data_IF_776610338670
#
_entry.id   IF_776610338670
#
_cell.length_a   1.000
_cell.length_b   1.000
_cell.length_c   1.000
_cell.angle_alpha   90.00
_cell.angle_beta   90.00
_cell.angle_gamma   90.00
#
_symmetry.space_group_name_H-M   'P 1'
#
loop_
_entity.id
_entity.type
_entity.pdbx_description
1 polymer ?
#
# COMPACT_ATOMS: atom_id res chain seq x y z
N UNK A 1 -2.14 -22.18 -2.91
CA UNK A 1 -3.44 -22.79 -2.32
C UNK A 1 -4.66 -22.24 -2.96
N UNK A 2 -5.87 -23.31 -3.17
CA UNK A 2 -6.20 -22.90 -4.29
C UNK A 2 -7.41 -21.45 -4.32
N UNK A 3 -7.87 -20.84 -5.21
CA UNK A 3 -8.11 -19.41 -4.48
C UNK A 3 -9.49 -19.59 -4.93
N UNK A 4 -10.87 -19.12 -4.55
CA UNK A 4 -12.20 -19.80 -4.42
C UNK A 4 -12.45 -18.42 -6.18
N UNK A 5 -13.52 -19.05 -6.79
CA UNK A 5 -13.69 -18.45 -8.16
C UNK A 5 -15.54 -19.35 -8.19
N UNK A 6 -15.91 -17.67 -8.12
CA UNK A 6 -17.96 -18.46 -8.51
C UNK A 6 -18.07 -17.77 -9.96
N UNK A 7 -18.71 -18.49 -11.16
CA UNK A 7 -18.89 -18.80 -12.07
C UNK A 7 -19.84 -18.01 -12.26
N UNK A 8 -20.49 -17.73 -11.39
CA UNK A 8 -22.29 -17.28 -11.21
C UNK A 8 -21.79 -15.76 -10.55
N UNK A 9 -20.91 -15.38 -10.33
CA UNK A 9 -20.37 -13.96 -9.76
C UNK A 9 -18.84 -13.93 -9.77
N UNK A 10 -18.32 -13.81 -11.26
CA UNK A 10 -16.94 -13.77 -11.51
C UNK A 10 -16.19 -12.82 -10.92
N UNK A 11 -14.79 -12.95 -10.32
CA UNK A 11 -14.32 -11.62 -9.88
C UNK A 11 -12.86 -12.08 -10.30
N UNK A 12 -12.70 -10.06 -10.93
CA UNK A 12 -11.88 -9.99 -11.90
C UNK A 12 -10.52 -10.13 -10.90
N UNK A 13 -10.33 -9.71 -9.73
CA UNK A 13 -9.68 -9.44 -8.52
C UNK A 13 -9.03 -11.22 -8.25
N UNK A 14 -9.50 -12.75 -8.36
CA UNK A 14 -9.70 -13.60 -8.19
C UNK A 14 -8.79 -14.06 -9.29
N UNK A 15 -9.86 -14.03 -10.44
CA UNK A 15 -8.48 -14.32 -11.71
C UNK A 15 -7.49 -13.58 -11.64
N UNK A 16 -7.37 -12.46 -11.24
CA UNK A 16 -5.93 -11.68 -11.63
C UNK A 16 -5.00 -13.11 -10.89
N UNK A 17 -5.26 -13.12 -9.33
CA UNK A 17 -4.53 -14.20 -8.40
C UNK A 17 -4.06 -15.15 -9.34
N UNK A 18 -5.36 -16.11 -9.65
CA UNK A 18 -5.11 -17.31 -10.45
C UNK A 18 -4.37 -17.11 -11.23
N UNK A 19 -4.32 -15.70 -12.18
CA UNK A 19 -3.16 -15.69 -13.42
C UNK A 19 -2.11 -15.30 -13.07
N UNK A 20 -2.12 -14.47 -11.70
CA UNK A 20 -0.38 -14.47 -11.55
C UNK A 20 0.62 -15.50 -10.71
N UNK A 21 -0.40 -16.57 -10.17
CA UNK A 21 0.27 -17.92 -9.62
C UNK A 21 -0.04 -18.51 -10.99
N UNK A 22 -0.31 -18.66 -11.77
CA UNK A 22 -0.01 -19.53 -13.34
C UNK A 22 1.19 -19.00 -13.56
N UNK A 23 1.32 -17.56 -13.85
CA UNK A 23 2.86 -17.13 -13.91
C UNK A 23 3.81 -16.78 -13.60
N UNK A 24 3.68 -17.69 -12.17
CA UNK A 24 4.46 -17.33 -10.64
C UNK A 24 4.79 -19.63 -10.96
N UNK A 25 3.91 -19.82 -11.16
CA UNK A 25 4.13 -21.25 -11.29
C UNK A 25 4.92 -22.22 -13.00
N UNK A 26 4.56 -21.81 -13.83
CA UNK A 26 4.63 -21.39 -15.31
C UNK A 26 5.72 -20.52 -15.96
N UNK A 27 6.71 -20.32 -15.91
CA UNK A 27 7.68 -19.61 -16.27
C UNK A 27 7.63 -19.26 -17.89
N UNK A 28 7.03 -20.49 -18.57
CA UNK A 28 6.55 -21.21 -20.24
C UNK A 28 5.23 -20.34 -19.92
N UNK A 29 4.56 -20.00 -19.50
CA UNK A 29 3.03 -19.86 -19.31
C UNK A 29 2.75 -18.44 -20.58
N UNK A 30 2.91 -18.48 -21.86
CA UNK A 30 3.27 -17.66 -23.21
C UNK A 30 1.69 -16.93 -23.62
N UNK A 31 1.14 -17.97 -23.71
CA UNK A 31 -0.76 -18.46 -24.37
C UNK A 31 -1.77 -17.83 -23.15
N UNK A 32 -2.95 -17.47 -23.76
CA UNK A 32 -4.06 -17.79 -23.16
C UNK A 32 -5.04 -18.56 -23.86
N UNK A 33 -5.00 -19.79 -23.92
CA UNK A 33 -5.99 -20.10 -25.02
C UNK A 33 -7.36 -20.87 -23.79
N UNK A 34 -8.38 -21.03 -24.36
CA UNK A 34 -9.58 -21.05 -24.18
C UNK A 34 -9.75 -22.98 -23.33
N UNK A 35 -10.08 -22.85 -21.84
CA UNK A 35 -10.36 -24.05 -21.12
C UNK A 35 -8.84 -24.60 -20.84
N UNK A 36 -7.24 -23.67 -20.99
CA UNK A 36 -6.27 -23.93 -20.40
C UNK A 36 -6.11 -24.82 -19.46
N UNK A 37 -5.82 -25.85 -19.10
CA UNK A 37 -5.85 -27.00 -17.62
C UNK A 37 -4.83 -26.40 -16.93
N UNK A 38 -3.83 -25.35 -17.04
CA UNK A 38 -3.06 -25.34 -16.21
C UNK A 38 -3.57 -23.98 -15.55
N UNK A 39 -4.53 -23.47 -15.28
CA UNK A 39 -5.47 -22.84 -13.97
C UNK A 39 -6.03 -23.49 -13.53
N UNK A 40 -6.55 -24.76 -13.72
CA UNK A 40 -7.79 -25.98 -12.90
C UNK A 40 -7.10 -26.53 -11.40
N UNK A 41 -6.01 -26.69 -11.37
CA UNK A 41 -5.49 -26.67 -10.02
C UNK A 41 -5.40 -25.89 -8.86
N UNK A 42 -5.34 -24.36 -9.23
CA UNK A 42 -5.38 -22.96 -8.67
C UNK A 42 -6.58 -22.82 -8.59
N UNK A 43 -7.88 -23.38 -9.16
CA UNK A 43 -9.02 -22.43 -9.17
C UNK A 43 -9.63 -23.87 -7.53
N UNK A 44 -10.58 -22.83 -7.04
CA UNK A 44 -11.21 -23.92 -5.74
C UNK A 44 -12.58 -23.43 -6.49
N UNK A 45 -13.43 -24.02 -6.78
CA UNK A 45 -14.82 -23.57 -8.06
C UNK A 45 -15.87 -23.37 -6.59
N UNK A 46 -16.56 -22.12 -6.36
CA UNK A 46 -17.43 -22.04 -5.86
C UNK A 46 -18.51 -22.19 -6.87
N UNK A 47 -20.05 -23.24 -6.77
CA UNK A 47 -20.84 -23.22 -7.07
C UNK A 47 -20.82 -24.06 -8.79
N UNK A 48 -21.86 -24.22 -9.41
CA UNK A 48 -21.59 -24.05 -10.67
C UNK A 48 -20.68 -23.91 -11.59
N UNK A 49 -19.99 -24.77 -12.20
CA UNK A 49 -19.35 -24.29 -13.57
C UNK A 49 -19.71 -23.67 -14.87
N UNK A 50 -18.97 -23.37 -14.92
CA UNK A 50 -19.73 -22.22 -16.68
C UNK A 50 -18.26 -22.33 -17.67
N UNK A 51 -18.56 -23.21 -18.82
CA UNK A 51 -17.64 -23.06 -19.92
C UNK A 51 -17.22 -21.48 -19.58
N UNK A 52 -15.80 -21.18 -20.41
CA UNK A 52 -15.17 -19.89 -20.49
C UNK A 52 -15.19 -18.61 -19.50
N UNK A 53 -16.05 -18.53 -18.80
CA UNK A 53 -16.29 -17.66 -17.35
C UNK A 53 -15.19 -17.61 -17.52
N UNK A 54 -14.29 -18.36 -16.95
CA UNK A 54 -12.76 -18.14 -16.24
C UNK A 54 -11.92 -17.38 -17.09
N UNK A 55 -11.68 -18.42 -18.48
CA UNK A 55 -11.04 -17.31 -19.54
C UNK A 55 -11.48 -16.11 -19.55
N UNK A 56 -12.51 -15.62 -19.70
CA UNK A 56 -12.90 -14.16 -20.27
C UNK A 56 -12.15 -13.19 -18.74
N UNK A 57 -12.69 -13.90 -17.76
CA UNK A 57 -12.18 -13.09 -16.30
C UNK A 57 -10.19 -12.99 -16.26
N UNK A 58 -9.77 -14.13 -17.17
CA UNK A 58 -8.15 -14.49 -17.23
C UNK A 58 -7.69 -13.39 -18.03
N UNK A 59 -8.90 -13.03 -19.00
CA UNK A 59 -8.83 -11.98 -19.93
C UNK A 59 -9.05 -10.63 -19.90
N UNK A 60 -9.83 -10.61 -18.44
CA UNK A 60 -9.46 -9.16 -18.16
C UNK A 60 -8.59 -8.99 -16.87
N UNK A 61 -7.98 -10.05 -16.24
CA UNK A 61 -6.64 -9.42 -14.99
C UNK A 61 -5.91 -9.55 -16.77
N UNK A 62 -5.45 -10.13 -17.91
CA UNK A 62 -4.39 -9.83 -18.42
C UNK A 62 -3.98 -8.57 -18.78
N UNK A 63 -5.61 -7.64 -19.31
CA UNK A 63 -5.30 -6.16 -19.48
C UNK A 63 -5.07 -5.43 -18.19
N UNK A 64 -5.53 -6.05 -17.57
CA UNK A 64 -4.99 -5.53 -15.85
C UNK A 64 -3.24 -5.40 -15.79
N UNK A 65 -2.98 -6.48 -15.83
CA UNK A 65 -1.33 -6.80 -15.98
C UNK A 65 -0.61 -6.16 -17.06
N UNK A 66 -0.86 -5.95 -18.16
CA UNK A 66 -0.60 -4.82 -18.94
C UNK A 66 -0.51 -3.91 -18.71
N UNK A 67 -1.66 -2.74 -18.41
CA UNK A 67 -1.81 -1.63 -18.02
C UNK A 67 -0.52 -1.44 -16.55
N UNK A 68 -0.27 -2.03 -15.61
CA UNK A 68 0.59 -2.47 -14.57
C UNK A 68 2.26 -3.14 -15.36
N UNK A 69 2.11 -3.12 -16.36
CA UNK A 69 3.40 -3.42 -17.05
C UNK A 69 4.11 -4.61 -16.77
N UNK A 70 3.36 -5.68 -16.33
CA UNK A 70 3.96 -6.86 -15.82
C UNK A 70 3.26 -8.19 -16.76
N UNK A 71 2.56 -8.16 -18.30
CA UNK A 71 2.42 -8.92 -19.13
C UNK A 71 2.73 -7.81 -20.19
N UNK A 72 2.87 -8.64 -21.95
CA UNK A 72 2.55 -7.33 -23.10
C UNK A 72 2.30 -8.35 -24.41
N UNK A 73 1.42 -8.30 -24.98
CA UNK A 73 0.97 -9.16 -26.37
C UNK A 73 2.17 -9.46 -27.20
N UNK A 74 2.16 -10.47 -27.42
CA UNK A 74 2.96 -11.39 -28.56
C UNK A 74 4.11 -12.12 -27.70
N UNK A 75 4.75 -12.78 -27.79
CA UNK A 75 5.61 -14.09 -27.21
C UNK A 75 7.22 -13.56 -28.36
N UNK A 76 6.91 -13.77 -29.34
CA UNK A 76 8.24 -13.48 -30.00
C UNK A 76 7.62 -12.78 -31.72
N UNK A 77 9.07 -12.78 -32.58
CA UNK A 77 9.05 -12.38 -34.10
C UNK A 77 7.65 -13.47 -34.81
N UNK A 78 7.55 -14.44 -34.17
CA UNK A 78 6.84 -15.24 -34.95
C UNK A 78 5.00 -15.14 -34.31
N UNK A 79 5.23 -14.96 -33.44
CA UNK A 79 3.89 -14.85 -32.44
C UNK A 79 3.51 -13.47 -31.91
N UNK A 80 3.61 -12.15 -32.67
CA UNK A 80 3.54 -11.10 -31.92
C UNK A 80 2.39 -10.58 -31.47
N UNK A 81 1.16 -11.38 -31.50
CA UNK A 81 -0.34 -10.95 -31.67
C UNK A 81 -0.84 -11.67 -30.14
N UNK A 82 -2.05 -10.94 -29.63
CA UNK A 82 -2.52 -12.01 -28.84
C UNK A 82 -3.51 -12.81 -29.58
N UNK A 83 -3.76 -14.13 -29.04
CA UNK A 83 -3.88 -14.86 -27.58
C UNK A 83 -2.07 -14.87 -27.31
N UNK A 84 -0.94 -14.86 -27.80
CA UNK A 84 0.18 -14.97 -27.09
C UNK A 84 0.63 -13.50 -26.39
N UNK A 85 1.37 -14.10 -25.33
CA UNK A 85 1.88 -12.54 -24.36
C UNK A 85 3.52 -12.97 -24.35
N UNK A 86 3.99 -12.26 -23.33
CA UNK A 86 4.95 -12.59 -22.46
C UNK A 86 5.60 -11.82 -21.42
N UNK A 87 5.95 -12.22 -20.27
CA UNK A 87 6.00 -11.57 -19.33
C UNK A 87 7.07 -10.37 -19.32
N UNK A 88 7.19 -9.43 -18.93
CA UNK A 88 7.95 -8.22 -19.34
C UNK A 88 9.01 -8.05 -18.40
N UNK A 89 10.46 -7.49 -18.51
CA UNK A 89 11.13 -8.02 -17.48
C UNK A 89 10.88 -7.24 -16.62
N UNK A 90 10.43 -6.46 -16.48
CA UNK A 90 9.71 -5.63 -15.15
C UNK A 90 9.07 -7.04 -14.38
N UNK A 91 8.00 -7.72 -15.13
CA UNK A 91 6.56 -8.66 -14.63
C UNK A 91 7.96 -9.97 -13.94
N UNK A 92 9.17 -10.46 -14.57
CA UNK A 92 10.14 -11.17 -13.94
C UNK A 92 10.30 -11.01 -12.80
N UNK A 93 10.79 -9.91 -12.57
CA UNK A 93 10.86 -9.06 -11.07
C UNK A 93 9.77 -9.44 -10.40
N UNK A 94 9.14 -8.88 -10.47
CA UNK A 94 7.77 -8.22 -9.38
C UNK A 94 7.16 -10.39 -9.54
N UNK A 95 7.46 -11.37 -10.44
CA UNK A 95 7.14 -12.55 -10.01
C UNK A 95 8.15 -13.57 -9.29
N UNK A 96 9.57 -13.04 -9.19
CA UNK A 96 11.21 -13.67 -8.67
C UNK A 96 10.42 -13.55 -7.14
N UNK A 97 9.50 -12.71 -6.84
CA UNK A 97 9.56 -12.35 -5.41
C UNK A 97 10.40 -11.56 -4.43
N UNK A 98 10.18 -9.93 -4.99
CA UNK A 98 10.49 -8.99 -3.97
C UNK A 98 9.46 -8.03 -4.10
N UNK A 99 8.30 -7.76 -5.37
CA UNK A 99 6.86 -7.15 -5.21
C UNK A 99 5.72 -7.14 -4.87
N UNK A 100 5.64 -7.93 -4.34
CA UNK A 100 4.09 -8.75 -4.12
C UNK A 100 3.07 -7.95 -3.49
N UNK A 101 3.41 -7.46 -2.27
CA UNK A 101 2.45 -6.55 -1.82
C UNK A 101 1.89 -5.58 -2.34
N UNK A 102 2.69 -4.69 -3.15
CA UNK A 102 2.22 -3.78 -3.92
C UNK A 102 1.29 -3.65 -5.12
N UNK A 103 1.66 -4.30 -5.96
CA UNK A 103 0.71 -4.71 -7.42
C UNK A 103 -0.55 -5.66 -6.95
N UNK A 104 -0.74 -6.02 -5.74
CA UNK A 104 -1.86 -6.45 -5.10
C UNK A 104 -2.56 -5.00 -3.86
N UNK A 105 -3.10 -4.15 -4.12
CA UNK A 105 -3.79 -3.10 -3.50
C UNK A 105 -4.57 -3.84 -2.59
N UNK A 106 -5.45 -4.58 -2.91
CA UNK A 106 -6.66 -5.03 -2.11
C UNK A 106 -5.76 -6.01 -0.97
N UNK A 107 -4.91 -7.08 -1.17
CA UNK A 107 -3.83 -7.91 -0.09
C UNK A 107 -3.51 -6.63 0.79
N UNK A 108 -2.60 -5.70 -0.07
CA UNK A 108 -2.04 -4.89 0.85
C UNK A 108 -2.58 -4.16 1.65
N UNK A 109 -3.91 -3.61 1.62
CA UNK A 109 -4.52 -2.86 2.65
C UNK A 109 -5.32 -3.78 3.57
N UNK A 110 -5.69 -5.41 3.30
CA UNK A 110 -5.98 -6.69 3.71
C UNK A 110 -4.79 -6.39 4.96
N UNK A 111 -3.94 -6.77 4.54
CA UNK A 111 -2.43 -7.37 5.34
C UNK A 111 -1.99 -6.08 6.45
N UNK A 112 -2.74 -4.85 6.45
CA UNK A 112 -2.45 -3.33 6.64
C UNK A 112 -3.62 -3.45 7.98
N UNK A 113 -4.37 -3.26 7.74
CA UNK A 113 -6.12 -3.84 8.24
C UNK A 113 -6.19 -4.89 9.53
N UNK A 114 -4.96 -6.50 9.27
CA UNK A 114 -5.26 -7.06 9.87
C UNK A 114 -3.79 -6.88 11.53
N UNK A 115 -3.26 -6.17 10.71
CA UNK A 115 -1.49 -5.60 11.90
C UNK A 115 -2.18 -4.14 12.44
N UNK A 116 -2.99 -3.79 12.33
CA UNK A 116 -3.77 -2.98 13.22
C UNK A 116 -5.06 -2.32 13.90
N UNK A 117 -5.22 -2.06 14.48
CA UNK A 117 -6.00 -1.88 15.80
C UNK A 117 -7.42 -1.60 14.64
N UNK A 118 -7.47 -0.69 14.14
CA UNK A 118 -8.29 -0.05 13.35
C UNK A 118 -7.77 1.14 11.93
N UNK A 119 -8.39 0.49 10.57
CA UNK A 119 -7.73 1.18 9.61
C UNK A 119 -8.59 2.21 9.30
N UNK A 120 -8.13 3.83 9.58
CA UNK A 120 -9.13 5.29 9.46
C UNK A 120 -9.37 5.24 7.68
N UNK A 121 -10.71 5.39 7.77
CA UNK A 121 -11.43 5.31 6.36
C UNK A 121 -10.69 6.01 5.37
N UNK A 122 -9.96 7.41 6.13
CA UNK A 122 -9.58 8.57 4.94
C UNK A 122 -8.46 7.50 4.99
N UNK A 123 -7.02 7.39 5.15
CA UNK A 123 -6.08 6.65 5.49
C UNK A 123 -6.53 5.58 4.18
N UNK A 124 -7.63 4.67 4.49
CA UNK A 124 -7.71 3.82 3.27
C UNK A 124 -7.70 4.16 1.87
N UNK A 125 -8.45 5.12 2.10
CA UNK A 125 -9.31 5.95 0.43
C UNK A 125 -7.74 6.52 -0.29
N UNK A 126 -6.89 7.43 0.39
CA UNK A 126 -5.63 7.46 0.03
C UNK A 126 -4.54 6.92 -0.18
N UNK A 127 -4.62 5.59 0.76
CA UNK A 127 -3.19 4.79 0.25
C UNK A 127 -3.81 3.72 -0.83
N UNK A 128 -4.98 3.49 -1.09
CA UNK A 128 -5.91 2.78 -1.73
C UNK A 128 -5.69 3.53 -3.46
N UNK A 129 -5.49 4.63 -3.79
CA UNK A 129 -5.66 5.57 -4.82
C UNK A 129 -3.63 5.19 -4.70
N UNK A 130 -3.06 5.52 -4.01
CA UNK A 130 -1.20 5.75 -4.01
C UNK A 130 -1.34 3.97 -4.80
N UNK A 131 -1.68 3.17 -4.52
CA UNK A 131 -1.36 1.35 -4.78
C UNK A 131 -1.90 1.67 -6.31
N UNK A 132 -2.67 2.05 -6.71
CA UNK A 132 -3.51 2.27 -7.75
C UNK A 132 -3.13 3.22 -9.27
N UNK A 133 -2.03 4.28 -8.07
CA UNK A 133 -1.55 4.98 -9.70
C UNK A 133 -0.12 4.33 -9.35
N UNK A 134 0.66 3.82 -8.17
CA UNK A 134 1.75 3.17 -8.47
C UNK A 134 1.51 1.92 -9.61
N UNK A 135 0.72 1.08 -9.53
CA UNK A 135 -0.05 -0.09 -10.41
C UNK A 135 0.03 0.34 -11.94
N UNK A 136 -0.21 1.59 -12.22
CA UNK A 136 0.00 1.92 -13.51
C UNK A 136 1.15 2.86 -13.96
N UNK A 137 2.15 3.23 -13.22
CA UNK A 137 2.81 3.50 -13.21
C UNK A 137 2.85 4.97 -12.87
N UNK A 138 2.49 5.85 -12.62
CA UNK A 138 1.98 7.69 -12.32
C UNK A 138 2.95 7.30 -10.85
N UNK A 139 4.12 7.55 -11.10
CA UNK A 139 4.88 7.17 -9.56
C UNK A 139 4.75 8.41 -8.74
N UNK A 140 4.70 9.59 -9.28
CA UNK A 140 4.50 10.60 -8.53
C UNK A 140 3.39 10.89 -8.12
N UNK A 141 2.07 10.61 -8.48
CA UNK A 141 0.82 10.94 -8.35
C UNK A 141 0.72 9.59 -6.81
N UNK A 142 1.42 8.76 -7.40
CA UNK A 142 1.55 7.54 -5.98
C UNK A 142 1.77 7.95 -4.87
N UNK A 143 2.93 8.92 -5.24
CA UNK A 143 4.11 9.64 -3.56
C UNK A 143 2.96 10.63 -3.14
N UNK A 144 2.34 11.33 -3.84
CA UNK A 144 1.72 12.42 -3.53
C UNK A 144 0.41 11.99 -2.60
N UNK A 145 -0.62 10.86 -3.09
CA UNK A 145 -1.22 10.12 -2.71
C UNK A 145 -0.89 9.79 -1.01
N UNK A 146 -0.07 8.89 -0.89
CA UNK A 146 0.88 8.36 0.12
C UNK A 146 1.39 9.40 0.97
N UNK A 147 1.87 10.57 0.87
CA UNK A 147 1.90 11.07 1.59
C UNK A 147 0.67 11.88 2.38
N UNK A 148 -0.34 12.22 1.29
CA UNK A 148 -1.65 12.63 2.32
C UNK A 148 -2.02 11.84 3.39
N UNK A 149 -2.03 10.19 3.01
CA UNK A 149 -1.82 8.82 3.47
C UNK A 149 -1.40 9.03 5.25
N UNK A 150 -0.16 9.72 4.83
CA UNK A 150 0.86 9.69 6.03
C UNK A 150 0.88 10.86 7.39
N UNK A 151 0.06 11.76 6.35
CA UNK A 151 -0.59 13.23 6.95
C UNK A 151 -1.85 13.06 7.90
N UNK A 152 -2.81 12.36 7.42
CA UNK A 152 -3.73 11.78 8.02
C UNK A 152 -3.38 10.95 9.57
N UNK A 153 -2.02 9.74 8.80
CA UNK A 153 -2.06 9.00 10.32
C UNK A 153 -1.17 9.76 11.49
N UNK A 154 -0.57 10.96 11.22
CA UNK A 154 -0.04 11.69 11.88
C UNK A 154 -0.98 12.64 12.74
N UNK A 155 -2.06 13.42 12.45
CA UNK A 155 -3.07 13.85 12.66
C UNK A 155 -3.95 13.04 13.93
N UNK A 156 -4.11 11.53 13.65
CA UNK A 156 -4.73 10.59 14.67
C UNK A 156 -3.65 10.13 15.36
N UNK A 157 -2.32 10.44 15.07
CA UNK A 157 -1.52 10.57 16.36
C UNK A 157 -1.89 11.71 17.63
N UNK A 158 -1.91 12.83 16.76
CA UNK A 158 -2.09 14.14 17.33
C UNK A 158 -3.12 14.24 18.25
N UNK A 159 -4.52 13.71 17.84
CA UNK A 159 -5.61 13.50 18.40
C UNK A 159 -5.41 12.38 19.67
N UNK A 160 -4.94 11.38 19.60
CA UNK A 160 -4.63 10.51 20.73
C UNK A 160 -3.45 11.44 21.74
N UNK A 161 -2.57 11.97 21.43
CA UNK A 161 -1.58 12.72 22.22
C UNK A 161 -2.30 14.13 22.86
N UNK A 162 -3.59 14.48 22.43
CA UNK A 162 -4.00 15.97 22.61
C UNK A 162 -4.91 14.98 24.01
N UNK A 163 -5.48 13.78 23.56
CA UNK A 163 -6.30 13.50 24.53
C UNK A 163 -5.67 13.09 25.77
N UNK A 164 -4.58 12.41 25.44
CA UNK A 164 -3.77 11.88 26.46
C UNK A 164 -3.19 12.85 27.19
N UNK A 165 -2.84 14.25 26.95
CA UNK A 165 -2.21 15.41 28.04
C UNK A 165 -2.97 15.77 29.13
N UNK A 166 -2.36 15.88 30.08
CA UNK A 166 -2.96 15.82 31.85
C UNK A 166 -3.11 16.98 31.51
N UNK A 167 -2.16 17.85 31.40
CA UNK A 167 -2.44 19.57 31.91
C UNK A 167 -3.10 20.25 31.10
N UNK A 168 -4.01 21.07 31.67
CA UNK A 168 -4.66 21.75 30.43
C UNK A 168 -3.96 22.84 30.26
N UNK A 169 -3.37 23.43 30.69
CA UNK A 169 -2.08 24.44 30.09
C UNK A 169 -1.57 23.90 28.64
N UNK A 170 -1.14 22.72 28.66
CA UNK A 170 -0.70 21.82 27.82
C UNK A 170 -1.17 21.83 26.61
N UNK A 171 -2.23 21.21 27.37
CA UNK A 171 -3.33 20.57 26.11
C UNK A 171 -3.67 21.68 25.14
N UNK A 172 -3.95 23.54 25.90
CA UNK A 172 -4.47 24.71 24.96
C UNK A 172 -3.08 25.10 24.15
N UNK A 173 -2.24 24.75 24.90
CA UNK A 173 -0.84 25.26 23.83
C UNK A 173 -0.77 23.93 22.47
N UNK A 174 -0.95 22.77 22.76
CA UNK A 174 -1.17 21.68 21.58
C UNK A 174 -1.73 22.09 20.88
N UNK A 175 -3.04 22.59 21.47
CA UNK A 175 -4.46 22.49 20.19
C UNK A 175 -4.37 23.88 19.44
N UNK A 176 -3.45 24.95 20.48
CA UNK A 176 -3.06 26.01 19.52
C UNK A 176 -1.99 26.14 18.42
N UNK A 177 -0.66 24.93 18.56
CA UNK A 177 -0.36 24.51 17.23
C UNK A 177 -0.60 23.98 16.55
N UNK A 178 -1.92 23.04 16.44
CA UNK A 178 -2.59 22.43 15.67
C UNK A 178 -3.54 23.07 14.79
N UNK A 179 -3.80 23.93 15.78
CA UNK A 179 -4.90 25.15 14.59
C UNK A 179 -4.36 25.80 13.45
N UNK A 180 -2.72 26.38 14.40
CA UNK A 180 -2.18 27.54 13.87
C UNK A 180 -1.38 27.12 12.71
N UNK A 181 -0.68 26.03 12.73
CA UNK A 181 0.60 26.09 11.86
C UNK A 181 0.06 24.69 11.13
N UNK A 182 1.21 24.43 9.84
CA UNK A 182 1.35 23.25 9.59
C UNK A 182 1.98 21.89 9.83
N UNK A 183 2.31 20.73 9.50
CA UNK A 183 2.49 19.89 10.12
C UNK A 183 4.30 19.74 11.00
N UNK A 184 4.91 20.86 10.50
CA UNK A 184 6.37 20.72 10.78
C UNK A 184 6.24 21.05 12.61
N UNK A 185 5.55 22.64 12.78
CA UNK A 185 5.57 22.56 14.15
C UNK A 185 5.04 21.99 15.39
N UNK A 186 3.99 21.07 14.50
CA UNK A 186 2.99 20.01 15.05
C UNK A 186 4.10 18.38 15.40
N UNK A 187 4.89 17.88 14.30
CA UNK A 187 6.27 16.75 14.56
C UNK A 187 7.15 17.26 15.58
N UNK A 188 7.31 19.18 15.97
CA UNK A 188 8.22 18.96 16.81
C UNK A 188 7.83 19.16 18.26
N UNK A 189 6.80 19.18 18.26
CA UNK A 189 5.93 19.49 19.48
C UNK A 189 5.40 17.70 20.08
N UNK A 190 5.23 16.60 19.10
CA UNK A 190 5.07 15.33 19.38
C UNK A 190 6.60 14.93 19.06
N UNK A 191 7.52 15.00 19.17
CA UNK A 191 8.79 14.47 19.36
C UNK A 191 8.92 14.97 20.62
N UNK A 192 9.33 15.74 20.86
CA UNK A 192 9.70 16.71 22.26
C UNK A 192 8.59 15.95 23.37
N UNK A 193 7.61 15.24 23.17
CA UNK A 193 6.33 14.78 24.06
C UNK A 193 7.06 12.64 24.16
N UNK A 194 7.32 12.79 23.17
CA UNK A 194 7.82 11.28 22.94
C UNK A 194 9.41 11.11 23.86
N UNK A 195 10.10 12.17 23.57
CA UNK A 195 11.32 12.19 23.97
C UNK A 195 11.30 12.49 26.01
N UNK A 196 10.22 13.02 26.63
CA UNK A 196 9.95 13.28 27.71
C UNK A 196 9.00 11.49 28.28
N UNK A 197 8.32 11.26 27.12
CA UNK A 197 7.60 10.35 27.83
C UNK A 197 7.93 9.26 27.70
N UNK A 198 9.34 8.10 26.84
CA UNK A 198 10.31 7.68 27.16
C UNK A 198 11.24 8.25 28.50
N UNK A 199 11.90 8.77 28.81
CA UNK A 199 12.16 9.20 29.83
C UNK A 199 11.89 9.10 30.85
N UNK A 200 10.14 8.83 31.04
CA UNK A 200 9.27 8.19 31.88
C UNK A 200 9.19 7.04 32.15
N UNK A 201 9.14 5.85 31.15
CA UNK A 201 9.39 4.64 31.24
C UNK A 201 7.29 4.34 30.93
N UNK A 202 6.90 5.21 30.08
CA UNK A 202 5.53 5.00 30.30
C UNK A 202 5.48 3.03 29.75
N UNK A 203 4.61 2.19 29.61
CA UNK A 203 4.36 1.14 29.74
C UNK A 203 3.59 0.64 28.80
N UNK A 204 4.09 0.06 27.81
CA UNK A 204 3.98 0.09 26.35
C UNK A 204 4.39 1.16 25.58
N UNK A 205 5.03 1.70 25.56
CA UNK A 205 5.08 2.86 24.64
C UNK A 205 6.62 2.27 24.06
N UNK A 206 6.69 1.89 22.54
CA UNK A 206 7.64 1.73 21.91
C UNK A 206 9.01 2.58 22.22
N UNK A 207 10.04 2.06 22.42
CA UNK A 207 11.39 2.48 23.06
C UNK A 207 12.06 3.38 21.56
N UNK A 208 11.35 3.31 20.31
CA UNK A 208 12.04 3.79 18.96
C UNK A 208 11.13 4.30 18.40
N UNK A 209 9.90 4.79 19.08
CA UNK A 209 8.38 5.34 19.03
C UNK A 209 9.24 6.88 18.61
N UNK A 210 9.74 7.54 19.01
CA UNK A 210 10.71 8.58 18.33
C UNK A 210 11.25 8.82 17.36
N UNK A 211 12.20 7.95 16.90
CA UNK A 211 12.79 7.85 15.98
C UNK A 211 11.97 7.12 14.65
N UNK A 212 10.89 6.12 14.54
CA UNK A 212 10.18 5.80 13.89
C UNK A 212 8.97 7.16 13.34
N UNK A 213 8.43 7.79 14.44
CA UNK A 213 7.57 8.49 14.02
C UNK A 213 8.56 9.56 13.63
N UNK A 214 9.61 9.84 13.57
CA UNK A 214 10.41 11.21 13.44
C UNK A 214 10.91 10.85 12.06
N UNK A 215 11.75 9.56 11.77
CA UNK A 215 12.38 9.83 10.89
C UNK A 215 11.67 9.07 9.51
N UNK A 216 10.27 8.27 9.56
CA UNK A 216 9.59 8.12 8.79
C UNK A 216 8.29 8.64 8.42
N UNK A 217 7.76 9.73 9.20
CA UNK A 217 6.75 10.49 8.84
C UNK A 217 7.27 12.04 8.08
N UNK A 218 8.70 12.16 9.01
CA UNK A 218 9.65 13.60 8.50
C UNK A 218 10.17 13.25 6.54
N UNK A 219 10.32 11.87 6.29
CA UNK A 219 10.93 11.16 4.85
C UNK A 219 9.81 11.36 4.07
N UNK A 220 8.22 11.08 4.25
CA UNK A 220 7.04 10.69 3.23
C UNK A 220 6.53 12.14 3.59
N UNK A 221 6.51 13.53 4.41
CA UNK A 221 6.41 14.13 4.17
C UNK A 221 7.24 15.47 3.51
N UNK A 222 8.63 15.30 3.68
CA UNK A 222 9.34 16.13 2.65
C UNK A 222 9.25 15.73 1.28
N UNK A 223 9.39 14.28 1.14
CA UNK A 223 8.94 13.69 -0.18
C UNK A 223 7.90 14.04 -0.84
N UNK A 224 6.72 14.46 -0.37
CA UNK A 224 5.21 14.75 -0.82
C UNK A 224 5.40 16.19 -0.81
N UNK A 225 6.01 17.15 -0.54
CA UNK A 225 6.36 18.15 -0.52
C UNK A 225 6.93 18.72 -1.61
N UNK A 226 8.42 18.01 -1.85
CA UNK A 226 8.58 17.91 -2.95
C UNK A 226 8.19 17.66 -4.32
N UNK A 227 7.45 16.80 -4.06
CA UNK A 227 6.53 16.52 -5.17
C UNK A 227 5.40 16.80 -5.65
N UNK A 228 4.68 17.51 -4.60
CA UNK A 228 3.40 17.98 -4.17
C UNK A 228 3.53 19.45 -4.86
N UNK A 229 4.72 20.50 -4.86
CA UNK A 229 4.81 21.92 -5.10
C UNK A 229 4.92 21.89 -6.38
N UNK A 230 4.83 23.07 -7.46
CA UNK A 230 5.13 22.82 -8.90
C UNK A 230 6.80 23.67 -8.89
N UNK A 231 7.75 23.19 -9.57
CA UNK A 231 8.63 22.87 -9.99
C UNK A 231 9.37 23.26 -11.43
N UNK A 232 10.33 23.93 -11.53
CA UNK A 232 10.86 24.03 -13.28
C UNK A 232 11.05 22.51 -13.50
N UNK A 233 11.63 21.55 -12.54
CA UNK A 233 12.35 20.59 -13.10
C UNK A 233 11.71 19.75 -11.57
N UNK A 234 10.42 19.19 -11.47
CA UNK A 234 10.01 18.10 -10.67
C UNK A 234 11.29 17.12 -9.88
N UNK A 235 11.65 16.68 -9.00
CA UNK A 235 12.63 15.44 -8.47
C UNK A 235 11.74 14.44 -9.24
N UNK A 236 12.98 13.50 -9.71
CA UNK A 236 12.50 12.13 -10.17
C UNK A 236 12.62 11.43 -8.84
N UNK A 237 11.27 10.54 -8.61
CA UNK A 237 11.06 9.30 -7.92
C UNK A 237 11.11 8.42 -8.93
N UNK A 238 12.15 7.09 -8.51
CA UNK A 238 11.94 6.55 -9.41
C UNK A 238 11.08 5.11 -8.82
N UNK A 239 10.17 3.85 -9.41
CA UNK A 239 9.66 3.21 -8.86
C UNK A 239 10.23 2.56 -7.98
N UNK A 240 11.06 1.86 -7.52
CA UNK A 240 11.85 1.00 -7.37
C UNK A 240 11.74 2.30 -5.47
N UNK A 241 12.06 3.28 -5.68
CA UNK A 241 12.10 4.24 -4.35
C UNK A 241 10.75 4.41 -4.22
N UNK A 242 9.62 4.24 -5.08
CA UNK A 242 7.96 4.68 -4.33
C UNK A 242 7.99 3.30 -3.98
N UNK A 243 8.22 2.02 -4.25
CA UNK A 243 8.04 0.82 -3.67
C UNK A 243 8.24 0.95 -2.59
N UNK A 244 10.02 1.14 -2.02
CA UNK A 244 10.19 0.92 -1.13
C UNK A 244 9.04 1.96 0.14
N UNK A 245 8.90 3.05 -0.20
CA UNK A 245 7.92 3.95 0.26
C UNK A 245 6.95 3.79 0.83
N UNK A 246 5.67 2.65 0.21
CA UNK A 246 5.02 1.93 0.00
C UNK A 246 5.25 0.83 1.18
N UNK A 247 6.45 0.19 1.10
CA UNK A 247 6.43 -0.79 2.25
C UNK A 247 7.14 0.00 3.88
N UNK A 248 7.49 1.34 3.86
CA UNK A 248 7.78 1.96 4.88
C UNK A 248 6.41 2.61 5.29
N UNK A 249 5.77 2.55 4.64
CA UNK A 249 4.53 3.02 5.01
C UNK A 249 3.70 2.43 6.21
N UNK A 250 3.30 0.94 5.78
CA UNK A 250 2.84 0.23 6.56
C UNK A 250 3.59 -0.07 7.61
N UNK A 251 4.48 0.29 7.81
CA UNK A 251 5.56 -0.12 9.36
C UNK A 251 5.04 1.57 10.00
N UNK A 252 5.30 2.57 9.82
CA UNK A 252 4.85 3.52 10.16
C UNK A 252 3.77 3.51 10.80
N UNK A 253 2.22 3.56 10.07
CA UNK A 253 1.10 2.88 10.38
C UNK A 253 1.17 1.87 11.60
N UNK A 254 1.46 0.80 11.48
CA UNK A 254 1.63 -0.07 12.56
C UNK A 254 2.33 0.62 13.95
N UNK A 255 3.22 1.63 13.61
CA UNK A 255 3.83 1.93 14.86
C UNK A 255 3.20 3.50 15.33
N UNK A 256 2.59 3.96 14.72
CA UNK A 256 1.68 4.84 15.43
C UNK A 256 0.45 4.37 15.96
N UNK A 257 -0.35 2.91 15.34
CA UNK A 257 -1.33 2.55 15.58
C UNK A 257 -0.88 2.07 17.25
N UNK A 258 0.72 1.17 17.26
CA UNK A 258 0.63 1.04 18.77
C UNK A 258 1.23 2.17 19.79
N UNK A 259 1.60 3.45 19.47
CA UNK A 259 1.51 4.42 19.77
C UNK A 259 0.04 4.57 20.45
N UNK A 260 -0.61 5.04 19.89
CA UNK A 260 -1.84 5.19 20.18
C UNK A 260 -2.86 4.52 21.05
N UNK A 261 -2.81 3.43 20.96
CA UNK A 261 -3.20 2.08 22.16
C UNK A 261 -2.27 2.60 23.30
N UNK A 262 -1.09 2.57 23.54
CA UNK A 262 -0.27 2.97 24.72
C UNK A 262 -1.25 4.17 25.24
N UNK A 263 -1.07 4.98 24.60
CA UNK A 263 -1.43 6.45 25.03
C UNK A 263 -3.27 6.54 25.92
N UNK A 264 -4.43 5.52 24.96
CA UNK A 264 -5.20 5.53 25.56
C UNK A 264 -5.19 4.81 27.03
N UNK A 265 -4.47 4.48 27.69
CA UNK A 265 -4.78 4.05 28.76
C UNK A 265 -3.40 4.65 29.87
N UNK A 266 -2.91 6.03 29.64
CA UNK A 266 -2.00 6.88 30.08
C UNK A 266 -1.89 8.17 29.73
N UNK A 267 -1.81 9.01 30.89
CA UNK A 267 -1.83 10.51 30.80
C UNK A 267 -0.40 10.64 30.76
N UNK A 268 -0.35 11.90 30.21
CA UNK A 268 1.38 12.34 29.41
C UNK A 268 1.48 13.54 29.99
#
# INVERSE_FOLDING_TARGET
>A
MAIPFDCSRPNVAAARRIFLAALEEDPDLHEIAAGDPRYEHLVEWVGPRTAGILDFAIHQAFWQLFLEGIVAPGFNAYNEKFPWFHVTDYGKKVLAGSGAPVHDPDGYLARLDSRISTLDPTVRCYLAESLSTFSRGSIVSSAVMLGIAAERVFDLLCESIDSAIASPKEKAKFQGICLRFQMKPKLDFVVAKFQSATVRGLSGFPDNAHIAVLALYDFLRTQRNELGHPQTLPPRLDREEMFANLQVFARYYETVDKIRTALQGSAI
#
